data_IF_791713319168
#
_entry.id   IF_791713319168
#
_cell.length_a   1.000
_cell.length_b   1.000
_cell.length_c   1.000
_cell.angle_alpha   90.00
_cell.angle_beta   90.00
_cell.angle_gamma   90.00
#
_symmetry.space_group_name_H-M   'P 1'
#
loop_
_entity.id
_entity.type
_entity.pdbx_description
1 polymer ?
#
# COMPACT_ATOMS: atom_id res chain seq x y z
N UNK A 1 -9.26 -4.83 -8.09
CA UNK A 1 -9.96 -5.59 -7.18
C UNK A 1 -11.29 -5.19 -6.66
N UNK A 2 -12.53 -6.39 -6.40
CA UNK A 2 -13.53 -6.64 -5.75
C UNK A 2 -13.25 -7.30 -3.91
N UNK A 3 -14.34 -6.25 -3.30
CA UNK A 3 -14.09 -7.17 -2.31
C UNK A 3 -14.94 -8.65 -2.37
N UNK A 4 -15.88 -9.13 -3.10
CA UNK A 4 -16.33 -10.72 -3.36
C UNK A 4 -14.85 -11.23 -3.89
N UNK A 5 -14.38 -10.53 -4.70
CA UNK A 5 -12.80 -11.34 -5.01
C UNK A 5 -11.91 -11.34 -4.05
N UNK A 6 -11.88 -10.77 -3.22
CA UNK A 6 -10.92 -10.52 -2.56
C UNK A 6 -11.27 -11.67 -0.95
N UNK A 7 -12.37 -11.54 -0.83
CA UNK A 7 -13.00 -12.65 0.14
C UNK A 7 -12.77 -13.97 0.14
N UNK A 8 -13.40 -14.06 -1.66
CA UNK A 8 -12.68 -15.75 -2.10
C UNK A 8 -11.16 -16.21 -2.19
N UNK A 9 -10.79 -14.94 -1.82
CA UNK A 9 -8.80 -15.56 -1.93
C UNK A 9 -8.84 -15.71 -0.44
N UNK A 10 -9.10 -15.02 0.05
CA UNK A 10 -9.12 -15.12 1.82
C UNK A 10 -9.52 -16.14 2.21
N UNK A 11 -10.37 -17.19 1.62
CA UNK A 11 -10.99 -17.28 2.45
C UNK A 11 -12.88 -17.38 3.20
N UNK A 12 -13.22 -15.92 3.42
CA UNK A 12 -14.35 -15.42 3.80
C UNK A 12 -15.17 -15.17 2.72
N UNK A 13 -16.41 -15.25 3.97
CA UNK A 13 -17.79 -15.00 3.10
C UNK A 13 -17.88 -13.08 2.99
N UNK A 14 -17.83 -12.61 1.65
CA UNK A 14 -17.90 -11.12 1.14
C UNK A 14 -18.81 -10.11 2.53
N UNK A 15 -19.64 -10.87 2.91
CA UNK A 15 -20.11 -9.56 4.29
C UNK A 15 -19.01 -9.61 5.35
N UNK A 16 -18.38 -10.66 5.54
CA UNK A 16 -17.16 -10.61 6.63
C UNK A 16 -16.29 -9.82 6.33
N UNK A 17 -15.88 -9.15 5.32
CA UNK A 17 -15.15 -8.27 4.71
C UNK A 17 -15.45 -7.16 5.14
N UNK A 18 -16.79 -6.27 4.83
CA UNK A 18 -17.53 -5.26 5.50
C UNK A 18 -17.44 -5.11 6.56
N UNK A 19 -17.12 -6.25 7.79
CA UNK A 19 -17.28 -5.49 9.39
C UNK A 19 -15.53 -5.34 9.54
N UNK A 20 -14.55 -5.58 8.70
CA UNK A 20 -13.49 -4.26 8.90
C UNK A 20 -12.98 -3.48 7.82
N UNK A 21 -14.17 -2.93 7.37
CA UNK A 21 -14.00 -1.75 6.82
C UNK A 21 -15.12 -1.34 5.80
N UNK A 22 -15.71 0.08 6.21
CA UNK A 22 -16.59 0.55 5.63
C UNK A 22 -17.00 0.63 4.72
N UNK A 23 -15.93 0.73 3.76
CA UNK A 23 -16.51 0.86 2.08
C UNK A 23 -14.99 0.06 1.89
N UNK A 24 -15.42 0.54 0.14
CA UNK A 24 -14.69 -0.32 -0.75
C UNK A 24 -13.41 1.01 -0.83
N UNK A 25 -13.05 1.84 -0.35
CA UNK A 25 -12.18 3.30 -0.60
C UNK A 25 -11.03 2.53 0.97
N UNK A 26 -11.33 2.69 2.09
CA UNK A 26 -10.86 2.25 2.88
C UNK A 26 -9.97 0.48 2.66
N UNK A 27 -10.49 -0.53 2.28
CA UNK A 27 -9.61 -1.74 1.48
C UNK A 27 -8.36 -0.62 0.65
N UNK A 28 -8.64 -0.12 0.01
CA UNK A 28 -7.65 0.28 -1.06
C UNK A 28 -6.31 1.39 -0.38
N UNK A 29 -7.07 1.78 0.55
CA UNK A 29 -6.21 2.94 1.29
C UNK A 29 -5.41 1.67 2.25
N UNK A 30 -6.04 0.77 2.58
CA UNK A 30 -4.85 -0.58 3.60
C UNK A 30 -4.32 -0.99 2.71
N UNK A 31 -4.93 -1.48 1.30
CA UNK A 31 -3.78 -2.56 0.33
C UNK A 31 -2.34 -1.17 -0.31
N UNK A 32 -2.75 -0.04 -0.30
CA UNK A 32 -1.67 1.15 0.00
C UNK A 32 -0.58 0.73 0.46
N UNK A 33 -1.21 1.23 1.62
CA UNK A 33 -0.29 1.34 3.08
C UNK A 33 0.60 -0.14 2.91
N UNK A 34 0.04 -1.33 2.74
CA UNK A 34 0.62 -2.47 3.55
C UNK A 34 2.16 -2.31 2.31
N UNK A 35 1.65 -2.18 0.81
CA UNK A 35 2.11 -1.96 -0.28
C UNK A 35 3.59 -1.15 0.43
N UNK A 36 3.19 0.59 1.02
CA UNK A 36 3.98 1.47 0.54
C UNK A 36 5.04 0.50 1.84
N UNK A 37 4.48 -0.21 2.95
CA UNK A 37 5.51 -0.60 4.60
C UNK A 37 6.57 -1.65 3.58
N UNK A 38 5.91 -2.33 2.36
CA UNK A 38 6.51 -3.18 1.67
C UNK A 38 7.57 -3.03 1.16
N UNK A 39 7.38 -1.61 0.18
CA UNK A 39 8.76 -0.90 -0.56
C UNK A 39 9.37 -0.05 0.35
N UNK A 40 9.30 0.34 1.47
CA UNK A 40 10.24 0.56 2.51
C UNK A 40 11.22 0.00 3.38
N UNK A 41 10.84 -1.37 3.59
CA UNK A 41 11.11 -2.24 3.89
C UNK A 41 12.67 -2.39 2.93
N UNK A 42 12.06 -2.71 1.74
CA UNK A 42 13.01 -3.28 0.77
C UNK A 42 13.99 -2.06 0.42
N UNK A 43 13.71 -1.09 0.57
CA UNK A 43 14.75 0.23 0.64
C UNK A 43 15.66 0.26 1.78
N UNK A 44 15.03 -0.14 2.60
CA UNK A 44 15.98 -0.06 4.31
C UNK A 44 16.98 -1.10 4.00
N UNK A 45 16.12 -2.36 3.88
CA UNK A 45 17.62 -3.45 3.21
C UNK A 45 18.74 -3.40 2.72
N UNK A 46 18.84 -1.58 1.90
CA UNK A 46 19.82 -1.81 1.09
C UNK A 46 20.56 -0.01 1.30
N UNK A 47 20.98 -0.13 2.66
CA UNK A 47 21.66 1.32 3.24
C UNK A 47 22.71 1.76 2.29
N UNK A 48 23.03 3.19 1.68
CA UNK A 48 24.04 3.58 1.66
C UNK A 48 25.20 4.58 2.19
N UNK A 49 25.97 4.78 2.90
CA UNK A 49 26.19 6.66 2.62
C UNK A 49 26.69 7.38 1.57
N UNK A 50 26.55 7.14 0.68
CA UNK A 50 26.98 7.89 -0.31
C UNK A 50 25.30 8.31 -1.40
N UNK A 51 24.75 9.61 -1.18
CA UNK A 51 23.68 10.14 -1.40
C UNK A 51 22.95 9.51 -3.13
N UNK A 52 23.83 9.18 -3.58
CA UNK A 52 23.65 8.72 -5.40
C UNK A 52 23.65 7.55 -5.19
N UNK A 53 24.41 6.77 -4.63
CA UNK A 53 24.07 5.59 -4.56
C UNK A 53 22.80 4.68 -3.55
N UNK A 54 22.25 6.02 -2.79
CA UNK A 54 20.86 5.46 -1.99
C UNK A 54 19.95 5.71 -2.52
N UNK A 55 19.94 7.38 -3.88
CA UNK A 55 18.89 7.66 -4.46
C UNK A 55 18.74 6.35 -5.36
N UNK A 56 20.19 5.86 -6.08
CA UNK A 56 19.76 4.33 -7.03
C UNK A 56 19.14 3.60 -6.55
N UNK A 57 19.60 2.87 -5.09
CA UNK A 57 19.16 1.84 -4.36
C UNK A 57 17.26 2.17 -4.41
N UNK A 58 16.87 3.26 -4.17
CA UNK A 58 15.79 3.72 -4.00
C UNK A 58 14.94 3.57 -5.33
N UNK A 59 15.84 4.27 -6.28
CA UNK A 59 14.48 3.95 -7.76
C UNK A 59 14.80 2.40 -8.52
N UNK A 60 15.39 1.73 -8.13
CA UNK A 60 15.78 0.46 -8.36
C UNK A 60 15.13 -0.40 -8.04
N UNK A 61 14.45 -0.38 -6.51
CA UNK A 61 13.40 -0.94 -5.82
C UNK A 61 12.47 -0.56 -6.30
N UNK A 62 12.41 0.55 -5.94
CA UNK A 62 10.73 1.16 -6.64
C UNK A 62 10.60 0.49 -8.34
N UNK A 63 11.42 0.75 -9.01
CA UNK A 63 10.79 0.19 -10.25
C UNK A 63 11.05 -1.51 -10.10
N UNK A 64 11.72 -2.46 -9.29
CA UNK A 64 11.55 -3.87 -9.71
C UNK A 64 10.42 -4.21 -8.74
N UNK A 65 9.85 -3.61 -7.51
CA UNK A 65 8.59 -3.64 -6.51
C UNK A 65 7.64 -3.38 -7.60
N UNK A 66 7.54 -2.11 -8.99
CA UNK A 66 6.36 -1.95 -9.81
C UNK A 66 6.45 -3.89 -10.45
N UNK A 67 6.81 -3.67 -11.24
CA UNK A 67 7.17 -4.52 -12.46
C UNK A 67 6.96 -5.92 -11.51
N UNK A 68 7.43 -6.27 -10.26
CA UNK A 68 7.39 -7.69 -9.63
C UNK A 68 5.52 -7.08 -9.38
N UNK A 69 5.20 -6.57 -8.65
CA UNK A 69 3.79 -6.02 -7.90
C UNK A 69 2.77 -5.49 -9.11
N UNK A 70 2.29 -5.60 -10.48
CA UNK A 70 1.58 -5.00 -10.51
C UNK A 70 0.42 -4.50 -9.97
N UNK A 71 -0.82 -5.21 -9.11
CA UNK A 71 -1.72 -4.75 -8.78
C UNK A 71 -1.50 -3.69 -7.72
N UNK A 72 -0.33 -4.39 -6.87
CA UNK A 72 -0.25 -3.37 -6.05
C UNK A 72 0.03 -1.88 -6.22
N UNK A 73 1.18 -2.04 -7.67
CA UNK A 73 1.62 -0.85 -8.24
C UNK A 73 0.16 0.16 -8.51
N UNK A 74 -0.73 -0.63 -8.96
CA UNK A 74 -2.10 -0.27 -9.52
C UNK A 74 -3.15 0.41 -8.65
N UNK A 75 -3.11 -0.49 -7.63
CA UNK A 75 -3.70 0.13 -6.40
C UNK A 75 -3.09 1.58 -5.60
N UNK A 76 -1.86 1.59 -5.67
CA UNK A 76 -0.82 2.50 -5.18
C UNK A 76 -0.98 3.52 -5.97
N UNK A 77 -0.88 3.54 -6.83
CA UNK A 77 -0.18 4.77 -8.23
C UNK A 77 -1.59 4.94 -9.20
N UNK A 78 -2.36 4.23 -9.58
CA UNK A 78 -3.34 4.38 -10.89
C UNK A 78 -4.69 4.21 -10.67
N UNK A 79 -4.70 3.60 -9.57
CA UNK A 79 -6.43 3.81 -8.79
C UNK A 79 -6.81 5.18 -7.78
N UNK A 80 -8.14 5.87 -8.81
CA UNK A 80 -8.09 6.92 -8.09
C UNK A 80 -8.97 6.77 -6.55
N UNK A 81 -8.27 7.28 -5.59
CA UNK A 81 -8.60 7.34 -4.02
C UNK A 81 -9.42 8.91 -3.67
N UNK A 82 -11.13 8.63 -3.96
CA UNK A 82 -11.47 9.77 -3.94
C UNK A 82 -12.00 10.02 -2.11
N UNK A 83 -11.65 9.56 -1.00
CA UNK A 83 -11.99 9.99 0.13
C UNK A 83 -11.08 9.39 1.15
N UNK A 84 -10.33 9.88 2.26
CA UNK A 84 -9.89 9.48 3.16
C UNK A 84 -10.81 8.57 4.05
N UNK A 85 -10.02 7.11 4.81
CA UNK A 85 -10.42 6.25 5.60
C UNK A 85 -11.51 6.71 6.38
N UNK A 86 -12.43 6.58 6.91
CA UNK A 86 -13.02 7.20 8.35
C UNK A 86 -12.37 7.45 9.18
N UNK A 87 -12.29 7.95 10.15
CA UNK A 87 -11.70 8.11 11.87
C UNK A 87 -10.13 8.31 11.34
N UNK A 88 -9.29 8.83 10.32
CA UNK A 88 -8.09 8.99 9.82
C UNK A 88 -7.70 10.31 8.99
N UNK A 89 -7.22 11.39 9.88
CA UNK A 89 -6.79 12.78 9.71
C UNK A 89 -5.08 12.27 8.66
N UNK A 90 -5.15 13.53 7.88
CA UNK A 90 -3.47 13.83 7.62
C UNK A 90 -2.48 13.82 8.86
N UNK A 91 -3.03 14.47 9.75
CA UNK A 91 -2.22 14.71 11.28
C UNK A 91 -2.31 13.11 11.64
N UNK A 92 -3.21 12.34 11.60
CA UNK A 92 -2.96 11.07 12.28
C UNK A 92 -1.98 9.87 11.45
N UNK A 93 -2.05 10.21 10.25
CA UNK A 93 -0.76 9.57 9.15
C UNK A 93 0.42 9.86 9.62
N UNK A 94 0.69 11.23 9.64
CA UNK A 94 1.78 11.86 10.11
C UNK A 94 2.79 11.51 11.64
N UNK A 95 2.13 11.44 12.35
CA UNK A 95 2.52 11.00 13.66
C UNK A 95 2.51 9.32 13.97
N UNK A 96 1.88 8.52 12.59
CA UNK A 96 2.67 6.92 12.92
C UNK A 96 3.85 6.73 11.76
N UNK A 97 4.15 8.07 11.46
CA UNK A 97 5.23 7.95 10.26
C UNK A 97 6.54 7.84 10.86
N UNK A 98 7.69 6.66 10.61
CA UNK A 98 8.46 6.87 11.81
C UNK A 98 9.85 7.77 11.28
#
# INVERSE_FOLDING_TARGET
>A
LTIRKLAKRVGYAPMSVYSYFADKQDILFALAEDAFETLARRIEEHPSDDPIEALQAVMTEYAAFGLGNPNEYRTVFMTEKTKLPEGRSYEDMEEGNP
#
